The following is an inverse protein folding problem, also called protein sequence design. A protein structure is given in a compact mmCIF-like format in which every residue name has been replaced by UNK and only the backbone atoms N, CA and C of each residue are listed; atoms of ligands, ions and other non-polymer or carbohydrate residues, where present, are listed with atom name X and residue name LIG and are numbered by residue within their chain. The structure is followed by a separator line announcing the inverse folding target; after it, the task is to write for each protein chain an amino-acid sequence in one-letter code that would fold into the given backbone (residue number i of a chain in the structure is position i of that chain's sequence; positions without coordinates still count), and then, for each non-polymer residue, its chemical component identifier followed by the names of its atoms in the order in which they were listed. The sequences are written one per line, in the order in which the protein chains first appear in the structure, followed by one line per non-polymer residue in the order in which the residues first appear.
data_IF_536749252497
#
_entry.id   IF_536749252497
#
_cell.length_a   1.000
_cell.length_b   1.000
_cell.length_c   1.000
_cell.angle_alpha   90.00
_cell.angle_beta   90.00
_cell.angle_gamma   90.00
#
_symmetry.space_group_name_H-M   'P 1'
#
loop_
_entity.id
_entity.type
_entity.pdbx_description
1 polymer ?
#
# COMPACT_ATOMS: atom_id res chain seq x y z
N UNK A 1 -6.18 -5.18 -26.07
CA UNK A 1 -6.12 -3.48 -26.36
C UNK A 1 -6.42 -2.92 -24.94
N UNK A 2 -7.41 -3.00 -24.97
CA UNK A 2 -8.62 -2.55 -23.59
C UNK A 2 -7.93 -2.59 -22.40
N UNK A 3 -7.24 -3.57 -21.92
CA UNK A 3 -6.84 -3.46 -20.67
C UNK A 3 -5.33 -2.65 -20.05
N UNK A 4 -4.32 -2.77 -21.43
CA UNK A 4 -3.10 -1.96 -21.24
C UNK A 4 -3.10 -0.96 -21.19
N UNK A 5 -4.38 -0.02 -21.73
CA UNK A 5 -4.51 1.27 -22.25
C UNK A 5 -5.57 1.96 -20.54
N UNK A 6 -5.89 0.68 -20.50
CA UNK A 6 -6.78 1.60 -19.05
C UNK A 6 -5.62 1.10 -17.92
N UNK A 7 -4.41 0.00 -17.94
CA UNK A 7 -3.18 0.18 -16.99
C UNK A 7 -2.50 1.78 -17.42
N UNK A 8 -2.28 2.01 -18.51
CA UNK A 8 -1.46 2.98 -18.33
C UNK A 8 -1.55 4.07 -18.29
N UNK A 9 -3.11 4.83 -18.23
CA UNK A 9 -3.55 5.52 -18.39
C UNK A 9 -3.73 5.83 -16.82
N UNK A 10 -4.31 4.92 -15.70
CA UNK A 10 -4.14 4.54 -14.45
C UNK A 10 -2.65 4.82 -13.79
N UNK A 11 -1.82 4.10 -14.26
CA UNK A 11 -0.30 4.28 -14.05
C UNK A 11 0.42 5.83 -14.21
N UNK A 12 -0.66 6.94 -15.01
CA UNK A 12 -0.54 8.26 -15.13
C UNK A 12 -0.88 9.10 -14.28
N UNK A 13 -2.36 8.66 -14.13
CA UNK A 13 -3.22 9.20 -13.15
C UNK A 13 -2.18 8.98 -11.64
N UNK A 14 -1.52 7.72 -11.11
CA UNK A 14 -0.79 7.49 -10.35
C UNK A 14 0.86 8.26 -9.68
N UNK A 15 1.50 8.83 -11.21
CA UNK A 15 1.96 9.43 -10.93
C UNK A 15 1.56 10.71 -10.49
N UNK A 16 0.51 11.29 -11.24
CA UNK A 16 0.43 13.02 -11.23
C UNK A 16 -0.05 12.81 -9.85
N UNK A 17 -0.30 11.66 -8.95
CA UNK A 17 -0.96 12.09 -7.48
C UNK A 17 0.40 11.76 -6.62
N UNK A 18 1.34 12.05 -7.03
CA UNK A 18 2.50 11.61 -6.39
C UNK A 18 2.90 9.99 -5.80
N UNK A 19 2.00 9.12 -6.77
CA UNK A 19 2.44 7.38 -7.09
C UNK A 19 0.85 7.30 -5.50
N UNK A 20 0.57 8.74 -5.30
CA UNK A 20 -0.91 7.71 -4.23
C UNK A 20 -1.99 6.82 -4.71
N UNK A 21 -2.25 7.17 -5.77
CA UNK A 21 -3.26 6.33 -6.56
C UNK A 21 -2.84 4.85 -6.52
N UNK A 22 -3.83 3.65 -6.56
CA UNK A 22 -3.27 2.42 -6.93
C UNK A 22 -2.90 2.25 -8.66
N UNK A 23 -2.05 1.61 -8.54
CA UNK A 23 -1.99 1.38 -10.38
C UNK A 23 -3.09 0.18 -10.54
N UNK A 24 -2.91 -0.77 -9.76
CA UNK A 24 -4.01 -2.28 -9.82
C UNK A 24 -4.55 -2.38 -8.76
N UNK A 25 -6.54 -2.51 -8.96
CA UNK A 25 -7.28 -2.60 -7.73
C UNK A 25 -7.60 -3.83 -7.10
N UNK A 26 -7.11 -5.25 -8.19
CA UNK A 26 -7.06 -6.50 -8.18
C UNK A 26 -5.98 -7.26 -8.26
N UNK A 27 -5.93 -8.49 -7.68
CA UNK A 27 -4.65 -9.61 -7.29
C UNK A 27 -4.68 -9.81 -8.93
N UNK A 28 -5.86 -10.01 -9.27
CA UNK A 28 -5.77 -10.62 -11.01
C UNK A 28 -5.00 -9.71 -11.75
N UNK A 29 -5.42 -8.36 -11.64
CA UNK A 29 -4.88 -7.52 -12.71
C UNK A 29 -3.10 -7.12 -12.37
N UNK A 30 -2.81 -7.19 -11.18
CA UNK A 30 -1.56 -7.38 -10.72
C UNK A 30 -1.00 -8.53 -11.50
N UNK A 31 -1.35 -9.78 -11.52
CA UNK A 31 -0.76 -10.77 -12.05
C UNK A 31 -0.88 -10.65 -13.54
N UNK A 32 -2.04 -10.44 -14.12
CA UNK A 32 -1.76 -10.18 -15.51
C UNK A 32 -0.85 -8.77 -16.33
N UNK A 33 -0.68 -8.16 -15.10
CA UNK A 33 0.45 -7.22 -15.60
C UNK A 33 1.96 -7.78 -15.42
N UNK A 34 1.77 -8.31 -14.31
CA UNK A 34 3.26 -9.53 -14.18
C UNK A 34 3.92 -10.33 -15.09
N UNK A 35 2.58 -10.89 -15.71
CA UNK A 35 2.81 -11.84 -16.99
C UNK A 35 3.06 -11.41 -18.28
N UNK A 36 2.51 -10.04 -18.61
CA UNK A 36 2.51 -8.92 -19.39
C UNK A 36 4.23 -8.90 -19.45
N UNK A 37 4.85 -7.80 -18.95
CA UNK A 37 6.27 -7.74 -18.23
C UNK A 37 7.42 -8.70 -18.52
N UNK A 38 6.61 -9.89 -17.89
CA UNK A 38 7.62 -11.37 -18.39
C UNK A 38 7.43 -11.69 -19.59
N UNK A 39 6.52 -11.53 -20.56
CA UNK A 39 6.25 -11.70 -21.90
C UNK A 39 7.45 -10.41 -23.17
N UNK A 40 7.16 -9.46 -22.13
CA UNK A 40 8.42 -8.32 -22.78
C UNK A 40 9.47 -8.22 -22.64
N UNK A 41 9.80 -8.88 -21.44
CA UNK A 41 11.24 -9.21 -21.35
C UNK A 41 11.87 -10.60 -21.88
N UNK A 42 11.02 -11.67 -22.18
CA UNK A 42 11.59 -12.53 -22.57
C UNK A 42 11.86 -12.64 -24.75
N UNK A 43 10.88 -11.04 -25.34
CA UNK A 43 11.49 -10.65 -26.55
C UNK A 43 12.13 -10.20 -26.72
N UNK A 44 13.05 -9.44 -25.44
CA UNK A 44 14.17 -8.51 -25.00
C UNK A 44 15.18 -9.77 -24.98
N UNK A 45 16.49 -8.87 -26.14
CA UNK A 45 17.69 -9.77 -25.77
C UNK A 45 19.17 -8.37 -25.88
N UNK A 46 20.33 -9.29 -25.24
CA UNK A 46 21.03 -8.21 -24.76
C UNK A 46 20.89 -7.11 -23.95
N UNK A 47 22.13 -5.76 -24.43
CA UNK A 47 21.67 -5.16 -23.20
C UNK A 47 20.20 -4.14 -22.78
N UNK A 48 19.41 -4.20 -24.02
CA UNK A 48 18.14 -3.75 -23.79
C UNK A 48 17.28 -4.67 -22.85
N UNK A 49 17.53 -5.99 -22.41
CA UNK A 49 17.25 -6.64 -21.20
C UNK A 49 17.67 -6.12 -20.35
N UNK A 50 18.82 -6.05 -19.65
CA UNK A 50 19.55 -5.53 -18.94
C UNK A 50 19.39 -4.73 -18.34
N UNK A 51 18.85 -3.50 -19.45
CA UNK A 51 18.99 -2.04 -18.67
C UNK A 51 16.76 -2.49 -18.13
N UNK A 52 16.26 -3.10 -18.72
CA UNK A 52 14.89 -3.38 -18.18
C UNK A 52 14.75 -4.10 -17.25
N UNK A 53 15.68 -4.93 -16.61
CA UNK A 53 15.59 -6.17 -15.49
C UNK A 53 16.40 -4.72 -14.27
N UNK A 54 17.35 -3.74 -14.75
CA UNK A 54 17.59 -2.44 -13.93
C UNK A 54 16.23 -1.89 -13.33
N UNK A 55 16.03 -1.22 -14.59
CA UNK A 55 14.47 -0.56 -14.16
C UNK A 55 13.81 -1.26 -13.44
N UNK A 56 13.36 -2.36 -13.69
CA UNK A 56 12.71 -3.15 -12.48
C UNK A 56 13.02 -3.47 -11.16
N UNK A 57 14.27 -3.55 -11.18
CA UNK A 57 14.99 -3.90 -9.62
C UNK A 57 15.03 -2.60 -8.75
N UNK A 58 14.42 -1.24 -9.66
CA UNK A 58 14.77 -0.02 -9.00
C UNK A 58 13.62 0.21 -8.74
N UNK A 59 12.21 -0.26 -9.72
CA UNK A 59 10.90 -0.31 -9.25
C UNK A 59 10.63 -0.95 -8.10
N UNK A 60 11.10 -2.26 -7.72
CA UNK A 60 11.05 -3.20 -6.82
C UNK A 60 11.54 -2.57 -5.41
N UNK A 61 12.61 -1.82 -5.29
CA UNK A 61 13.24 -1.21 -4.18
C UNK A 61 11.90 -0.05 -3.54
N UNK A 62 11.96 0.75 -5.06
CA UNK A 62 10.91 1.95 -4.45
C UNK A 62 9.84 1.06 -4.07
N UNK A 63 8.88 0.35 -4.53
CA UNK A 63 7.94 -0.42 -3.75
C UNK A 63 7.75 -1.10 -2.41
N UNK A 64 9.07 -1.49 -2.05
CA UNK A 64 9.61 -2.43 -1.04
C UNK A 64 9.89 -1.13 0.16
N UNK A 65 10.10 0.03 -0.22
CA UNK A 65 10.41 1.05 0.84
C UNK A 65 9.20 1.49 0.97
N UNK A 66 7.90 1.32 0.14
CA UNK A 66 6.51 2.15 0.31
C UNK A 66 5.99 1.02 1.27
N UNK A 67 5.48 0.00 1.02
CA UNK A 67 5.48 -0.97 1.79
C UNK A 67 5.74 -1.09 3.58
N UNK A 68 6.79 -0.76 3.84
CA UNK A 68 7.69 -0.86 4.59
C UNK A 68 7.25 0.64 5.38
N UNK A 69 7.03 1.22 4.62
CA UNK A 69 6.36 2.88 5.19
C UNK A 69 5.13 2.95 5.71
N UNK A 70 3.64 2.08 4.34
CA UNK A 70 2.53 1.75 5.22
C UNK A 70 2.60 0.88 5.69
N UNK A 71 3.20 -0.41 6.14
CA UNK A 71 2.94 -1.61 6.94
C UNK A 71 3.59 -0.37 8.51
N UNK A 72 4.54 0.67 8.64
CA UNK A 72 4.99 1.52 9.59
C UNK A 72 3.86 2.56 10.01
N UNK A 73 3.18 2.94 9.18
CA UNK A 73 1.81 4.28 9.16
C UNK A 73 0.81 3.45 10.14
N UNK A 74 0.78 1.86 9.39
CA UNK A 74 -0.65 1.40 9.95
C UNK A 74 -0.43 0.65 11.71
N UNK A 75 0.65 0.34 11.76
CA UNK A 75 1.20 0.03 13.62
C UNK A 75 1.27 0.96 14.37
N UNK A 76 1.51 2.89 13.96
CA UNK A 76 0.99 3.59 14.52
C UNK A 76 -0.09 3.90 14.63
N UNK A 77 -0.90 3.92 13.60
CA UNK A 77 -2.17 3.91 13.90
C UNK A 77 -3.13 2.86 15.01
N UNK A 78 -2.78 1.46 14.80
CA UNK A 78 -2.80 0.62 15.73
C UNK A 78 -2.54 1.34 17.08
N UNK A 79 -1.68 1.11 17.63
CA UNK A 79 -1.21 1.67 18.79
C UNK A 79 -2.08 3.11 19.27
N UNK A 80 -2.14 3.91 18.04
CA UNK A 80 -3.09 5.06 18.94
C UNK A 80 -4.59 4.78 18.73
N UNK A 81 -4.88 3.87 18.28
CA UNK A 81 -6.67 3.26 18.47
C UNK A 81 -6.66 2.49 19.46
N UNK A 82 -5.67 1.95 19.72
CA UNK A 82 -4.90 0.94 21.72
C UNK A 82 -5.53 1.72 22.58
N UNK A 83 -4.41 3.07 22.51
CA UNK A 83 -4.41 4.13 23.40
C UNK A 83 -5.68 4.58 23.42
N UNK A 84 -6.20 5.16 22.91
CA UNK A 84 -7.50 5.40 22.64
C UNK A 84 -8.81 4.81 23.20
N UNK A 85 -9.09 3.95 23.32
CA UNK A 85 -9.85 2.41 23.87
C UNK A 85 -9.32 2.24 24.71
N UNK A 86 -8.12 2.44 25.21
CA UNK A 86 -7.37 2.38 26.77
C UNK A 86 -7.77 3.61 27.65
N UNK A 87 -7.72 4.65 27.12
CA UNK A 87 -8.56 6.07 27.89
C UNK A 87 -9.46 6.05 27.94
N UNK A 88 -10.66 5.34 26.87
CA UNK A 88 -12.37 5.76 26.90
C UNK A 88 -12.48 4.41 28.21
N UNK A 89 -11.95 3.43 28.03
CA UNK A 89 -12.06 2.41 29.24
C UNK A 89 -11.76 3.17 31.05
N UNK A 90 -10.94 3.91 30.80
CA UNK A 90 -10.37 4.50 32.10
C UNK A 90 -11.63 5.54 32.37
N UNK A 91 -12.01 6.29 31.29
CA UNK A 91 -12.85 7.37 31.54
C UNK A 91 -14.41 6.59 32.37
N UNK A 92 -14.36 5.27 31.23
CA UNK A 92 -15.84 4.85 32.22
C UNK A 92 -15.88 3.76 33.52
N UNK A 93 -14.34 3.10 33.78
CA UNK A 93 -14.34 3.43 34.92
C UNK A 93 -14.35 4.34 36.31
N UNK A 94 -14.03 5.75 35.56
CA UNK A 94 -14.45 6.70 36.11
C UNK A 94 -15.47 7.36 36.52
N UNK A 95 -16.45 7.28 35.88
CA UNK A 95 -18.20 7.23 35.25
C UNK A 95 -18.67 6.69 37.01
N UNK A 96 -18.32 5.27 36.85
CA UNK A 96 -19.03 4.25 37.69
C UNK A 96 -18.64 3.93 39.38
N UNK A 97 -17.98 5.15 39.52
CA UNK A 97 -17.36 5.21 40.94
C UNK A 97 -18.22 6.71 41.44
N UNK A 98 -19.37 6.75 41.29
CA UNK A 98 -19.88 7.69 41.74
C UNK A 98 -20.18 6.95 43.22
N UNK A 99 -20.13 7.52 44.14
CA UNK A 99 -20.08 7.00 46.04
C UNK A 99 -21.46 6.94 46.06
N UNK A 100 -21.70 5.22 46.24
CA UNK A 100 -23.30 5.26 46.46
C UNK A 100 -23.15 5.29 48.42
N UNK A 101 -22.95 6.57 48.75
CA UNK A 101 -23.18 7.40 50.08
C UNK A 101 -24.76 6.91 50.36
N UNK A 102 -25.00 6.01 51.93
CA UNK A 102 -25.71 6.18 52.31
C UNK A 102 -26.74 7.65 52.70
N UNK A 103 -28.22 7.36 52.57
CA UNK A 103 -28.85 7.62 53.25
C UNK A 103 -30.77 6.99 52.67
#
# INVERSE_FOLDING_TARGET
MEMFEKLAAKAQASRESGGGAPVVETVEDAIALARAVAHRLDGLTGDARLLMLSNLDDVRRALDGRMARVASEMEAQRAQLTAMNRSLRAIDGYGGRAPRGER
#
